data_IF_308654562382
#
_entry.id   IF_308654562382
#
_cell.length_a   1.000
_cell.length_b   1.000
_cell.length_c   1.000
_cell.angle_alpha   90.00
_cell.angle_beta   90.00
_cell.angle_gamma   90.00
#
_symmetry.space_group_name_H-M   'P 1'
#
loop_
_entity.id
_entity.type
_entity.pdbx_description
1 polymer ?
#
# COMPACT_ATOMS: atom_id res chain seq x y z
N UNK A 1 -4.44 -22.20 -15.78
CA UNK A 1 -5.97 -22.04 -14.75
C UNK A 1 -5.39 -20.53 -14.44
N UNK A 2 -5.50 -19.21 -15.34
CA UNK A 2 -5.55 -17.94 -15.03
C UNK A 2 -6.32 -17.42 -14.06
N UNK A 3 -5.53 -16.84 -12.79
CA UNK A 3 -6.47 -16.44 -11.62
C UNK A 3 -7.57 -15.55 -11.79
N UNK A 4 -9.30 -15.52 -11.51
CA UNK A 4 -9.66 -14.25 -12.11
C UNK A 4 -10.07 -13.33 -11.16
N UNK A 5 -9.01 -13.50 -10.03
CA UNK A 5 -8.92 -12.52 -9.11
C UNK A 5 -8.59 -11.07 -9.38
N UNK A 6 -8.04 -11.06 -10.54
CA UNK A 6 -7.33 -9.63 -10.99
C UNK A 6 -7.94 -8.86 -11.25
N UNK A 7 -9.70 -8.99 -12.06
CA UNK A 7 -10.35 -7.33 -12.09
C UNK A 7 -10.56 -6.95 -11.02
N UNK A 8 -11.24 -7.46 -10.09
CA UNK A 8 -12.12 -7.30 -9.29
C UNK A 8 -11.51 -5.92 -8.56
N UNK A 9 -9.64 -6.04 -8.01
CA UNK A 9 -9.23 -5.12 -7.88
C UNK A 9 -8.85 -3.43 -8.52
N UNK A 10 -8.43 -4.32 -9.65
CA UNK A 10 -8.42 -2.93 -10.73
C UNK A 10 -9.94 -2.22 -11.35
N UNK A 11 -11.02 -2.95 -11.03
CA UNK A 11 -12.15 -2.21 -10.76
C UNK A 11 -12.79 -1.34 -9.81
N UNK A 12 -12.22 -1.78 -8.86
CA UNK A 12 -12.31 -1.05 -7.72
C UNK A 12 -11.81 0.22 -7.52
N UNK A 13 -10.17 -0.27 -8.00
CA UNK A 13 -9.61 1.13 -8.01
C UNK A 13 -9.98 2.28 -9.13
N UNK A 14 -10.40 2.12 -10.10
CA UNK A 14 -11.05 2.76 -11.79
C UNK A 14 -11.96 3.58 -10.79
N UNK A 15 -13.18 2.85 -10.30
CA UNK A 15 -14.26 3.60 -9.11
C UNK A 15 -13.85 4.23 -7.64
N UNK A 16 -12.73 4.42 -7.84
CA UNK A 16 -12.26 5.08 -6.48
C UNK A 16 -12.66 4.41 -5.00
N UNK A 17 -12.90 3.23 -5.20
CA UNK A 17 -13.18 2.39 -4.11
C UNK A 17 -12.00 1.65 -3.11
N UNK A 18 -11.29 1.58 -3.79
CA UNK A 18 -10.17 0.70 -3.67
C UNK A 18 -9.03 1.55 -2.07
N UNK A 19 -8.58 0.24 -1.38
CA UNK A 19 -8.40 1.13 -0.36
C UNK A 19 -6.72 0.88 -0.71
N UNK A 20 -6.49 1.93 -0.38
CA UNK A 20 -4.60 1.95 -0.43
C UNK A 20 -3.88 2.65 1.22
N UNK A 21 -2.84 1.58 1.75
CA UNK A 21 -2.20 2.08 2.70
C UNK A 21 -0.71 3.43 1.68
N UNK A 22 -1.13 4.39 2.66
CA UNK A 22 0.68 5.11 2.62
C UNK A 22 1.07 5.09 3.90
N UNK A 23 2.19 3.73 3.35
CA UNK A 23 3.44 3.81 4.48
C UNK A 23 4.45 4.89 3.75
N UNK A 24 4.80 5.66 5.07
CA UNK A 24 6.09 6.18 4.68
C UNK A 24 7.37 5.71 6.24
N UNK A 25 8.44 5.60 5.65
CA UNK A 25 9.57 5.92 6.34
C UNK A 25 10.07 6.47 6.57
N UNK A 26 10.53 6.77 7.32
CA UNK A 26 11.94 8.00 8.08
C UNK A 26 13.60 7.07 8.10
N UNK A 27 14.43 7.50 7.70
CA UNK A 27 15.59 6.94 7.64
C UNK A 27 16.31 5.72 6.82
N UNK A 28 15.44 5.80 5.45
CA UNK A 28 15.03 6.82 4.42
C UNK A 28 13.76 7.60 3.70
N UNK A 29 13.86 8.61 3.69
CA UNK A 29 12.45 9.08 3.65
C UNK A 29 11.47 8.59 2.19
N UNK A 30 10.92 7.31 2.09
CA UNK A 30 10.67 6.85 1.17
C UNK A 30 8.76 6.81 1.34
N UNK A 31 8.12 6.89 0.49
CA UNK A 31 6.61 6.26 0.79
C UNK A 31 6.62 5.32 -0.08
N UNK A 32 5.90 4.25 0.48
CA UNK A 32 5.19 3.25 -0.20
C UNK A 32 3.48 3.23 -0.35
N UNK A 33 2.88 2.79 -1.55
CA UNK A 33 1.43 2.90 -1.73
C UNK A 33 1.27 1.43 -1.97
N UNK A 34 0.80 1.00 -0.83
CA UNK A 34 0.32 -0.98 -0.67
C UNK A 34 -1.43 -0.97 -0.82
N UNK A 35 -1.50 -1.07 -2.29
CA UNK A 35 -2.82 -1.42 -2.70
C UNK A 35 -2.77 -2.11 -4.27
N UNK A 36 -4.00 -1.77 -4.68
CA UNK A 36 -5.45 -1.94 -4.29
C UNK A 36 -6.13 -3.16 -3.58
N UNK A 37 -6.92 -2.37 -2.26
CA UNK A 37 -7.34 -3.75 -1.91
C UNK A 37 -9.24 -3.48 -2.22
N UNK A 38 -10.05 -4.57 -1.91
CA UNK A 38 -11.25 -3.78 -1.76
C UNK A 38 -11.84 -3.21 -0.67
N UNK A 39 -11.29 -4.03 0.61
CA UNK A 39 -11.71 -3.52 1.76
C UNK A 39 -10.80 -3.47 2.77
N UNK A 40 -11.03 -2.63 3.81
CA UNK A 40 -10.03 -1.68 4.58
C UNK A 40 -9.54 -3.18 5.51
N UNK A 41 -10.52 -4.89 5.96
CA UNK A 41 -10.00 -5.36 6.63
C UNK A 41 -8.93 -6.41 5.53
N UNK A 42 -9.01 -6.33 4.50
CA UNK A 42 -8.30 -7.26 3.71
C UNK A 42 -6.61 -6.15 3.69
N UNK A 43 -7.03 -5.13 3.61
CA UNK A 43 -5.49 -4.50 3.56
C UNK A 43 -5.05 -4.46 4.35
N UNK A 44 -5.34 -4.14 6.08
CA UNK A 44 -5.12 -3.95 6.89
C UNK A 44 -4.59 -5.62 7.60
N UNK A 45 -4.61 -6.44 7.10
CA UNK A 45 -4.62 -7.53 7.63
C UNK A 45 -2.94 -8.13 6.51
N UNK A 46 -2.82 -7.50 5.61
CA UNK A 46 -1.46 -7.78 4.84
C UNK A 46 -0.93 -6.59 5.29
N UNK A 47 -1.10 -5.83 4.98
CA UNK A 47 -0.40 -4.50 5.64
C UNK A 47 0.45 -4.74 7.09
N UNK A 48 0.06 -5.64 8.23
CA UNK A 48 0.77 -5.98 9.54
C UNK A 48 1.60 -7.09 9.09
N UNK A 49 1.70 -7.73 7.95
CA UNK A 49 2.76 -8.70 7.54
C UNK A 49 3.81 -7.66 6.96
N UNK A 50 3.13 -6.66 6.19
CA UNK A 50 4.29 -5.94 5.21
C UNK A 50 4.91 -5.51 6.22
N UNK A 51 4.11 -4.41 7.03
CA UNK A 51 4.78 -3.62 8.00
C UNK A 51 6.05 -3.98 9.16
N UNK A 52 5.54 -5.69 9.67
CA UNK A 52 6.67 -6.02 10.30
C UNK A 52 7.70 -6.63 9.48
N UNK A 53 7.51 -7.19 8.09
CA UNK A 53 8.92 -7.38 7.49
C UNK A 53 9.57 -5.66 7.28
N UNK A 54 9.09 -4.57 6.99
CA UNK A 54 9.47 -3.21 7.00
C UNK A 54 10.28 -3.07 7.90
N UNK A 55 9.75 -2.93 9.43
CA UNK A 55 9.93 -2.99 10.57
C UNK A 55 11.16 -3.72 10.76
N UNK A 56 11.90 -5.09 10.36
CA UNK A 56 12.77 -6.14 10.67
C UNK A 56 13.89 -5.25 10.16
N UNK A 57 13.36 -4.57 9.06
CA UNK A 57 14.91 -3.76 8.16
C UNK A 57 15.43 -2.33 9.35
N UNK A 58 14.94 -2.21 10.46
CA UNK A 58 15.15 -0.97 11.56
C UNK A 58 15.28 0.30 10.73
N UNK A 59 13.89 0.58 9.90
CA UNK A 59 13.90 2.19 9.84
C UNK A 59 13.63 2.56 11.29
N UNK A 60 14.08 4.48 11.63
CA UNK A 60 13.92 5.27 12.42
C UNK A 60 12.59 5.13 12.74
N UNK A 61 11.65 5.58 11.62
CA UNK A 61 10.13 5.94 12.08
C UNK A 61 9.13 5.05 10.54
N UNK A 62 8.14 4.78 11.04
CA UNK A 62 7.33 4.29 10.44
C UNK A 62 5.88 4.66 10.48
N UNK A 63 5.13 5.49 9.17
CA UNK A 63 3.79 6.06 9.71
C UNK A 63 2.80 5.34 8.31
N UNK A 64 1.84 4.97 9.21
CA UNK A 64 0.89 4.43 8.12
C UNK A 64 -0.36 4.71 7.63
N UNK A 65 -1.00 4.97 7.16
CA UNK A 65 -2.27 5.76 6.82
C UNK A 65 -3.03 5.17 5.76
N UNK A 66 -4.49 4.29 6.16
CA UNK A 66 -5.26 3.66 5.14
C UNK A 66 -6.23 4.86 4.52
N UNK A 67 -6.93 4.96 2.96
CA UNK A 67 -7.01 5.84 2.22
C UNK A 67 -8.07 5.46 0.92
N UNK A 68 -9.12 5.66 0.96
CA UNK A 68 -9.38 5.15 -0.04
C UNK A 68 -9.32 6.37 -1.61
N UNK A 69 -8.68 5.92 -2.24
CA UNK A 69 -8.34 6.60 -3.62
C UNK A 69 -8.26 6.19 -4.72
N UNK A 70 -8.17 6.82 -5.73
CA UNK A 70 -7.72 6.14 -7.39
C UNK A 70 -6.28 6.13 -7.54
N UNK A 71 -5.57 5.13 -7.67
CA UNK A 71 -4.07 5.53 -7.82
C UNK A 71 -3.41 5.29 -9.10
N UNK A 72 -2.47 5.77 -9.69
CA UNK A 72 -2.10 5.60 -10.38
C UNK A 72 -0.40 5.40 -10.22
N UNK A 73 0.24 4.80 -11.12
CA UNK A 73 1.78 4.52 -10.81
C UNK A 73 2.22 5.87 -10.98
N UNK A 74 3.70 6.14 -10.23
CA UNK A 74 4.42 5.27 -9.60
C UNK A 74 3.89 5.36 -7.69
N UNK A 75 4.05 4.00 -7.59
CA UNK A 75 3.62 3.47 -6.48
C UNK A 75 4.62 3.86 -5.13
N UNK A 76 6.06 3.82 -5.84
CA UNK A 76 7.10 3.76 -4.65
C UNK A 76 7.33 5.26 -5.40
N UNK A 77 7.85 6.02 -4.10
CA UNK A 77 8.40 6.99 -4.18
C UNK A 77 9.54 7.37 -3.27
N UNK A 78 11.06 7.87 -3.83
CA UNK A 78 11.70 7.73 -2.91
C UNK A 78 12.00 8.86 -3.27
N UNK A 79 12.46 9.90 -2.12
CA UNK A 79 12.91 10.90 -2.10
C UNK A 79 14.57 10.66 -1.82
N UNK A 80 15.17 10.96 -2.75
CA UNK A 80 16.68 11.11 -3.17
C UNK A 80 16.73 12.25 -2.64
N UNK A 81 17.81 12.63 -1.62
CA UNK A 81 18.67 14.30 -1.12
C UNK A 81 19.61 14.32 -1.83
#
# INVERSE_FOLDING_TARGET
>A
MTSLKRPLRAVANILGLAWWAHVQTYGPNVTYWFGPFVTRRSLQSELSSFLKDLSSESPDNIRHSLIRCRRGEPFTINFEV
#
